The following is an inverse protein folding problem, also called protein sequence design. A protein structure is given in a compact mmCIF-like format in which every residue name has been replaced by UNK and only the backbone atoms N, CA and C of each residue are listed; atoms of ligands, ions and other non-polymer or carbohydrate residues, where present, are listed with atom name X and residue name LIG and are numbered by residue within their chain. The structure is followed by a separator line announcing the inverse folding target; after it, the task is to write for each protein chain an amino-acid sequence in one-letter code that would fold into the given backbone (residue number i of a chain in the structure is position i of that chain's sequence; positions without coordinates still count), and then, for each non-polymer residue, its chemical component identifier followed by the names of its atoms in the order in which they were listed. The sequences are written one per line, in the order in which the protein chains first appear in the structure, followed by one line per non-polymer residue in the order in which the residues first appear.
data_IF_297536361985
#
_entry.id   IF_297536361985
#
_cell.length_a   1.000
_cell.length_b   1.000
_cell.length_c   1.000
_cell.angle_alpha   90.00
_cell.angle_beta   90.00
_cell.angle_gamma   90.00
#
_symmetry.space_group_name_H-M   'P 1'
#
loop_
_entity.id
_entity.type
_entity.pdbx_description
1 polymer ?
#
# COMPACT_ATOMS: atom_id res chain seq x y z
N UNK A 1 -9.20 -24.15 -1.06
CA UNK A 1 -8.47 -23.46 -0.28
C UNK A 1 -8.95 -23.20 1.34
N UNK A 2 -7.56 -23.18 2.11
CA UNK A 2 -8.29 -23.76 3.09
C UNK A 2 -8.16 -22.37 4.41
N UNK A 3 -9.51 -22.17 4.12
CA UNK A 3 -10.02 -20.74 5.03
C UNK A 3 -10.13 -20.89 6.32
N UNK A 4 -9.62 -21.82 6.99
CA UNK A 4 -9.57 -22.03 8.67
C UNK A 4 -7.99 -22.10 8.79
N UNK A 5 -7.07 -22.26 8.16
CA UNK A 5 -5.99 -22.35 8.29
C UNK A 5 -5.37 -20.90 8.17
N UNK A 6 -5.92 -20.27 7.02
CA UNK A 6 -5.66 -18.71 7.15
C UNK A 6 -6.32 -17.84 7.98
N UNK A 7 -7.31 -18.13 8.65
CA UNK A 7 -8.08 -17.71 9.89
C UNK A 7 -7.20 -17.86 10.87
N UNK A 8 -6.78 -19.10 11.52
CA UNK A 8 -5.65 -19.57 12.53
C UNK A 8 -4.57 -18.87 11.85
N UNK A 9 -4.02 -18.82 11.14
CA UNK A 9 -2.81 -17.76 10.48
C UNK A 9 -2.81 -16.48 10.98
N UNK A 10 -4.12 -15.79 10.80
CA UNK A 10 -4.42 -14.57 11.47
C UNK A 10 -4.44 -14.41 12.63
N UNK A 11 -5.16 -15.22 13.45
CA UNK A 11 -5.28 -15.45 15.00
C UNK A 11 -3.93 -15.41 15.24
N UNK A 12 -2.93 -16.31 15.66
CA UNK A 12 -1.53 -16.13 15.71
C UNK A 12 -0.83 -15.35 15.27
N UNK A 13 -0.77 -14.29 14.28
CA UNK A 13 -0.31 -13.14 13.95
C UNK A 13 -0.52 -12.14 15.29
N UNK A 14 -1.91 -11.97 15.19
CA UNK A 14 -2.77 -11.34 15.99
C UNK A 14 -2.29 -11.03 17.69
N UNK A 15 -2.11 -12.64 18.24
CA UNK A 15 -1.71 -13.04 19.28
C UNK A 15 -0.35 -12.98 19.76
N UNK A 16 0.63 -13.38 18.85
CA UNK A 16 2.07 -13.20 18.75
C UNK A 16 2.61 -11.68 18.54
N UNK A 17 2.05 -10.90 18.18
CA UNK A 17 2.00 -9.63 18.01
C UNK A 17 2.15 -9.00 19.36
N UNK A 18 1.42 -9.26 20.34
CA UNK A 18 1.36 -8.84 21.33
C UNK A 18 2.65 -8.83 22.42
N UNK A 19 4.39 -9.93 21.62
CA UNK A 19 5.13 -9.36 22.55
C UNK A 19 6.13 -8.47 21.67
N UNK A 20 5.25 -7.67 20.54
CA UNK A 20 6.35 -6.76 19.78
C UNK A 20 6.22 -5.27 20.82
N UNK A 21 7.05 -3.84 20.29
CA UNK A 21 6.92 -2.78 20.85
C UNK A 21 5.49 -1.98 19.97
N UNK A 22 4.86 -0.93 20.81
CA UNK A 22 3.45 -0.76 19.92
C UNK A 22 3.46 -0.18 18.93
N UNK A 23 4.13 0.43 17.90
CA UNK A 23 3.89 0.38 16.24
C UNK A 23 3.78 -0.69 16.07
N UNK A 24 4.56 -1.63 16.00
CA UNK A 24 5.00 -3.08 15.21
C UNK A 24 3.44 -3.99 15.89
N UNK A 25 3.14 -3.80 16.90
CA UNK A 25 2.02 -4.54 17.41
C UNK A 25 0.80 -3.94 16.64
N UNK A 26 0.39 -2.98 16.80
CA UNK A 26 -0.55 -2.33 16.13
C UNK A 26 -0.51 -2.52 14.77
N UNK A 27 0.09 -2.72 13.95
CA UNK A 27 0.63 -2.85 12.65
C UNK A 27 0.17 -4.72 12.06
N UNK A 28 0.60 -4.64 12.82
CA UNK A 28 0.43 -6.66 12.66
C UNK A 28 -0.75 -6.72 12.92
N UNK A 29 -1.42 -6.48 14.10
CA UNK A 29 -2.90 -7.03 14.42
C UNK A 29 -3.98 -5.94 13.73
N UNK A 30 -3.58 -5.09 12.95
CA UNK A 30 -4.12 -4.18 11.66
C UNK A 30 -4.46 -5.46 10.66
N UNK A 31 -3.16 -5.71 10.36
CA UNK A 31 -3.14 -6.68 9.22
C UNK A 31 -4.01 -7.68 9.41
N UNK A 32 -3.75 -8.87 10.54
CA UNK A 32 -4.47 -9.78 11.18
C UNK A 32 -6.09 -9.47 10.58
N UNK A 33 -6.41 -8.70 11.34
CA UNK A 33 -8.05 -7.81 11.57
C UNK A 33 -8.11 -7.96 9.94
N UNK A 34 -7.83 -7.15 9.19
CA UNK A 34 -7.95 -6.67 8.18
C UNK A 34 -7.93 -8.33 7.31
N UNK A 35 -6.86 -9.12 7.49
CA UNK A 35 -7.17 -10.24 6.57
C UNK A 35 -7.97 -11.02 7.29
N UNK A 36 -8.56 -11.18 8.47
CA UNK A 36 -9.91 -12.56 8.72
C UNK A 36 -11.04 -11.59 7.68
N UNK A 37 -11.08 -10.07 8.17
CA UNK A 37 -12.30 -9.56 7.63
C UNK A 37 -12.33 -9.94 6.20
N UNK A 38 -11.25 -9.89 5.40
CA UNK A 38 -11.26 -10.15 4.03
C UNK A 38 -11.47 -11.51 4.00
N UNK A 39 -10.76 -12.49 4.43
CA UNK A 39 -11.42 -14.23 4.34
C UNK A 39 -12.73 -13.97 4.47
N UNK A 40 -12.89 -13.67 5.63
CA UNK A 40 -15.12 -13.51 5.78
C UNK A 40 -16.05 -13.19 4.64
N UNK A 41 -15.58 -11.87 4.14
CA UNK A 41 -16.36 -11.23 2.78
C UNK A 41 -16.02 -12.37 1.64
N UNK A 42 -14.41 -13.15 1.66
CA UNK A 42 -14.53 -13.72 0.28
C UNK A 42 -15.32 -15.49 0.49
N UNK A 43 -15.64 -15.86 1.96
CA UNK A 43 -16.60 -17.05 2.31
C UNK A 43 -18.07 -16.78 1.94
N UNK A 44 -18.30 -15.30 2.58
CA UNK A 44 -19.67 -15.24 2.14
C UNK A 44 -19.96 -14.93 0.83
N UNK A 45 -19.21 -14.29 -0.18
CA UNK A 45 -19.05 -13.73 -1.75
C UNK A 45 -18.18 -13.98 -2.18
N UNK A 46 -17.76 -15.04 -3.02
CA UNK A 46 -16.71 -15.50 -3.89
C UNK A 46 -16.46 -14.48 -5.04
N UNK A 47 -16.47 -13.06 -4.06
CA UNK A 47 -16.12 -11.89 -5.71
C UNK A 47 -14.76 -11.89 -5.33
N UNK A 48 -14.06 -12.17 -4.97
CA UNK A 48 -12.33 -12.66 -5.40
C UNK A 48 -11.88 -13.56 -5.79
N UNK A 49 -12.28 -14.71 -6.66
CA UNK A 49 -11.36 -15.04 -7.69
C UNK A 49 -11.28 -14.70 -8.64
N UNK A 50 -10.49 -13.64 -8.77
CA UNK A 50 -9.78 -12.78 -9.65
C UNK A 50 -8.50 -13.26 -9.88
N UNK A 51 -8.25 -13.80 -11.48
CA UNK A 51 -6.89 -13.99 -11.46
C UNK A 51 -5.70 -13.14 -11.27
N UNK A 52 -4.62 -13.58 -11.64
CA UNK A 52 -3.23 -12.99 -11.01
C UNK A 52 -3.01 -11.66 -11.85
N UNK A 53 -3.42 -11.46 -13.02
CA UNK A 53 -3.10 -10.78 -13.66
C UNK A 53 -4.31 -9.66 -14.16
N UNK A 54 -5.99 -10.00 -12.96
CA UNK A 54 -6.41 -9.04 -12.81
C UNK A 54 -6.21 -7.96 -11.71
N UNK A 55 -5.58 -8.30 -10.06
CA UNK A 55 -4.90 -8.42 -9.23
C UNK A 55 -3.92 -7.44 -9.83
N UNK A 56 -2.82 -7.90 -10.59
CA UNK A 56 -1.45 -6.86 -10.73
C UNK A 56 -2.02 -5.74 -11.88
N UNK A 57 -2.99 -6.21 -12.87
CA UNK A 57 -3.25 -5.05 -13.89
C UNK A 57 -3.84 -4.02 -12.56
N UNK A 58 -4.82 -4.16 -11.81
CA UNK A 58 -5.59 -3.19 -11.59
C UNK A 58 -4.73 -2.25 -9.87
N UNK A 59 -3.76 -3.12 -9.64
CA UNK A 59 -2.71 -2.23 -8.83
C UNK A 59 -1.69 -1.41 -9.71
N UNK A 60 -1.75 -1.90 -11.14
CA UNK A 60 -0.82 -0.53 -12.06
C UNK A 60 -1.73 0.01 -12.27
N UNK A 61 -3.07 -0.24 -12.56
CA UNK A 61 -3.86 0.92 -13.25
C UNK A 61 -4.07 2.50 -12.06
N UNK A 62 -4.08 1.89 -10.55
CA UNK A 62 -4.10 2.43 -9.84
C UNK A 62 -2.99 3.35 -9.57
N UNK A 63 -1.79 2.45 -9.28
CA UNK A 63 -0.34 3.43 -9.43
C UNK A 63 -0.32 4.14 -11.09
N UNK A 64 -0.36 4.10 -11.53
CA UNK A 64 -0.72 4.96 -13.13
C UNK A 64 -1.74 6.24 -12.72
N UNK A 65 -2.44 5.37 -12.05
CA UNK A 65 -3.43 7.07 -11.69
C UNK A 65 -3.10 8.18 -10.70
N UNK A 66 -2.08 7.45 -9.55
CA UNK A 66 -1.70 8.47 -9.13
C UNK A 66 -0.69 8.88 -9.60
N UNK A 67 -0.13 8.23 -10.29
CA UNK A 67 1.10 8.84 -11.26
C UNK A 67 0.98 10.10 -12.12
N UNK A 68 -0.32 9.63 -13.03
CA UNK A 68 -0.67 10.83 -13.87
C UNK A 68 -1.18 11.78 -12.82
N UNK A 69 -2.07 11.60 -12.04
CA UNK A 69 -2.82 12.81 -11.48
C UNK A 69 -1.65 13.48 -10.30
N UNK A 70 -0.42 12.91 -10.17
CA UNK A 70 0.36 13.47 -9.26
C UNK A 70 0.83 15.32 -9.62
N UNK A 71 1.18 15.61 -10.80
CA UNK A 71 1.40 16.79 -11.08
C UNK A 71 -0.07 18.09 -10.70
N UNK A 72 -1.35 17.00 -10.72
CA UNK A 72 -2.72 18.41 -10.38
C UNK A 72 -2.63 18.30 -8.86
N UNK A 73 -2.20 17.19 -8.48
CA UNK A 73 -2.37 16.75 -6.92
C UNK A 73 -1.35 18.26 -6.23
N UNK A 74 0.17 18.21 -6.47
CA UNK A 74 0.92 18.57 -6.07
C UNK A 74 0.63 19.83 -6.73
N UNK A 75 -0.01 20.29 -7.90
CA UNK A 75 -0.08 21.84 -8.25
C UNK A 75 -1.31 22.72 -7.43
N UNK A 76 -2.47 21.42 -7.11
CA UNK A 76 -3.32 21.65 -5.71
C UNK A 76 -3.03 22.01 -3.86
N UNK A 77 -1.92 21.17 -3.76
CA UNK A 77 -1.31 21.07 -2.34
C UNK A 77 -0.40 22.12 -2.22
N UNK A 78 1.08 21.50 -2.74
CA UNK A 78 2.28 21.56 -2.73
C UNK A 78 2.61 22.88 -3.55
N UNK A 79 2.19 23.32 -4.58
CA UNK A 79 2.49 24.19 -5.27
C UNK A 79 2.02 25.61 -4.45
N UNK A 80 0.85 25.67 -4.56
CA UNK A 80 0.53 27.12 -3.95
C UNK A 80 1.29 27.72 -2.54
N UNK A 81 1.91 26.59 -1.51
CA UNK A 81 2.46 26.91 -0.60
C UNK A 81 3.84 27.32 -0.86
N UNK A 82 5.15 26.54 -1.38
CA UNK A 82 5.95 26.32 -2.35
C UNK A 82 5.89 27.17 -2.98
N UNK A 83 6.96 28.53 -2.70
CA UNK A 83 7.60 29.74 -4.15
C UNK A 83 8.78 28.97 -4.64
N UNK A 84 10.29 28.10 -4.51
CA UNK A 84 11.03 27.78 -5.02
C UNK A 84 10.70 26.81 -5.89
N UNK A 85 11.02 27.34 -7.09
CA UNK A 85 10.59 25.98 -8.50
C UNK A 85 11.87 24.66 -8.17
N UNK A 86 12.94 24.85 -7.75
CA UNK A 86 13.44 23.43 -7.63
C UNK A 86 12.66 22.93 -6.51
N UNK A 87 12.42 23.28 -5.25
CA UNK A 87 11.97 22.63 -4.36
C UNK A 87 10.44 22.12 -4.73
N UNK A 88 9.72 22.33 -5.82
CA UNK A 88 8.75 22.43 -6.55
C UNK A 88 8.82 21.05 -6.88
N UNK A 89 10.03 20.99 -7.95
CA UNK A 89 10.04 20.30 -8.37
C UNK A 89 10.74 19.28 -8.20
N UNK A 90 11.68 19.31 -7.55
CA UNK A 90 12.22 17.75 -6.07
C UNK A 90 11.11 17.00 -5.55
N UNK A 91 10.16 17.82 -4.97
CA UNK A 91 9.44 17.34 -4.14
C UNK A 91 7.96 16.16 -5.26
N UNK A 92 8.10 16.68 -6.38
CA UNK A 92 7.08 16.23 -7.41
C UNK A 92 7.95 14.60 -8.04
N UNK A 93 9.18 15.21 -8.53
CA UNK A 93 10.30 14.34 -8.77
C UNK A 93 10.51 12.69 -8.04
N UNK A 94 10.45 13.20 -6.85
CA UNK A 94 10.97 12.03 -5.25
C UNK A 94 9.53 11.16 -5.49
N UNK A 95 8.30 11.79 -4.99
CA UNK A 95 7.22 11.40 -5.46
C UNK A 95 7.04 10.02 -6.52
N UNK A 96 7.31 10.92 -7.70
CA UNK A 96 7.10 10.45 -8.91
C UNK A 96 7.83 8.98 -9.36
N UNK A 97 9.82 9.27 -8.64
CA UNK A 97 10.17 8.05 -8.20
C UNK A 97 9.80 7.00 -7.64
N UNK A 98 9.05 7.86 -6.17
CA UNK A 98 8.64 5.93 -5.57
C UNK A 98 7.68 5.54 -6.32
N UNK A 99 6.49 5.89 -6.97
CA UNK A 99 5.56 5.58 -7.81
C UNK A 99 6.32 4.84 -8.87
N UNK A 100 7.35 5.45 -9.89
CA UNK A 100 7.72 4.12 -10.57
C UNK A 100 8.21 3.35 -10.38
N UNK A 101 9.41 2.98 -9.50
CA UNK A 101 10.73 2.32 -8.84
C UNK A 101 9.70 1.21 -7.92
N UNK A 102 8.49 1.53 -7.29
CA UNK A 102 8.16 0.79 -6.47
C UNK A 102 7.29 -0.27 -7.16
N UNK A 103 6.46 0.52 -8.51
CA UNK A 103 5.51 -0.26 -9.11
C UNK A 103 5.87 -1.97 -9.60
N UNK A 104 7.00 -1.91 -10.25
CA UNK A 104 7.70 -3.35 -10.78
C UNK A 104 8.05 -4.37 -9.60
N UNK A 105 8.60 -3.64 -8.59
CA UNK A 105 8.91 -4.23 -7.02
C UNK A 105 7.63 -5.18 -6.47
N UNK A 106 6.61 -4.20 -6.25
CA UNK A 106 5.31 -4.68 -6.16
C UNK A 106 4.46 -5.44 -6.85
N UNK A 107 4.60 -5.53 -7.96
CA UNK A 107 3.98 -6.31 -9.12
C UNK A 107 4.84 -8.00 -8.85
N UNK A 108 6.20 -7.66 -8.69
CA UNK A 108 7.09 -9.01 -8.82
C UNK A 108 6.82 -9.56 -6.98
N UNK A 109 7.05 -8.56 -6.22
CA UNK A 109 6.16 -9.25 -4.72
C UNK A 109 5.16 -10.27 -4.45
N UNK A 110 4.06 -9.12 -5.49
CA UNK A 110 2.44 -9.52 -5.43
C UNK A 110 2.92 -11.25 -5.90
N UNK A 111 2.66 -11.52 -6.75
CA UNK A 111 2.85 -12.16 -8.11
C UNK A 111 3.41 -13.73 -7.15
N UNK A 112 4.69 -13.16 -6.44
CA UNK A 112 5.82 -14.20 -5.91
C UNK A 112 4.56 -14.28 -4.32
N UNK A 113 4.49 -13.99 -3.46
CA UNK A 113 3.57 -13.99 -2.07
C UNK A 113 2.38 -14.77 -2.60
N UNK A 114 1.59 -14.40 -3.46
CA UNK A 114 0.27 -14.99 -3.95
C UNK A 114 0.83 -16.29 -4.41
N UNK A 115 1.81 -16.62 -5.58
CA UNK A 115 2.29 -18.10 -5.97
C UNK A 115 2.73 -19.09 -4.93
N UNK A 116 3.22 -18.27 -3.85
CA UNK A 116 3.90 -18.96 -2.58
C UNK A 116 3.20 -19.99 -1.56
N UNK A 117 1.82 -18.24 -1.37
CA UNK A 117 1.18 -18.67 -0.13
C UNK A 117 -0.55 -18.91 -0.34
N UNK A 118 -1.09 -18.02 -0.98
CA UNK A 118 -2.23 -18.41 -1.24
C UNK A 118 -2.81 -17.83 -2.54
N UNK A 119 -4.40 -17.52 -3.22
CA UNK A 119 -4.56 -16.93 -3.69
C UNK A 119 -5.45 -15.56 -2.07
N UNK A 120 -5.83 -16.37 -1.29
CA UNK A 120 -6.67 -15.41 0.08
C UNK A 120 -6.34 -14.48 0.32
N UNK A 121 -4.76 -14.21 -0.25
CA UNK A 121 -3.81 -13.06 0.80
C UNK A 121 -3.97 -11.69 -0.80
N UNK A 122 -4.79 -11.94 -1.73
CA UNK A 122 -4.66 -10.76 -2.55
C UNK A 122 -5.01 -9.62 -1.77
N UNK A 123 -6.15 -9.52 -1.53
CA UNK A 123 -6.92 -8.82 -0.74
C UNK A 123 -6.46 -8.01 0.00
N UNK A 124 -5.58 -8.48 1.27
CA UNK A 124 -4.55 -7.92 2.23
C UNK A 124 -3.59 -7.42 1.38
N UNK A 125 -2.21 -7.75 0.31
CA UNK A 125 -1.90 -7.24 -0.72
C UNK A 125 -2.30 -6.06 -1.27
N UNK A 126 -3.36 -6.11 -1.94
CA UNK A 126 -4.01 -4.85 -2.07
C UNK A 126 -4.03 -4.06 -1.70
N UNK A 127 -4.87 -3.91 -0.69
CA UNK A 127 -4.77 -2.95 0.09
C UNK A 127 -3.86 -2.60 0.65
N UNK A 128 -3.08 -3.22 1.66
CA UNK A 128 -1.82 -3.00 2.35
C UNK A 128 -0.81 -2.82 1.70
N UNK A 129 -0.78 -3.35 0.35
CA UNK A 129 0.82 -3.85 -0.13
C UNK A 129 0.33 -2.41 -1.52
N UNK A 130 -0.59 -2.10 -1.61
CA UNK A 130 -1.10 -1.88 -2.82
C UNK A 130 -1.21 -0.27 -2.29
N UNK A 131 -2.08 0.40 -2.94
CA UNK A 131 -2.39 1.81 -2.95
C UNK A 131 -2.69 2.77 -1.76
N UNK A 132 -2.54 1.84 -0.26
CA UNK A 132 -2.77 2.29 1.24
C UNK A 132 -1.39 2.55 1.14
N UNK A 133 -0.37 1.30 0.97
CA UNK A 133 1.09 1.81 0.85
C UNK A 133 1.33 3.26 0.30
N UNK A 134 1.42 3.16 -1.25
CA UNK A 134 1.42 4.61 -1.90
C UNK A 134 0.95 5.69 -1.60
N UNK A 135 -0.24 5.94 -0.77
CA UNK A 135 -0.72 7.19 0.13
C UNK A 135 -0.30 7.40 1.34
N UNK A 136 0.49 6.01 1.89
CA UNK A 136 0.96 6.65 3.32
C UNK A 136 2.26 6.66 2.70
N UNK A 137 3.32 6.58 2.04
CA UNK A 137 5.27 7.11 1.38
C UNK A 137 4.93 8.35 0.59
N UNK A 138 3.66 8.57 0.00
CA UNK A 138 3.61 9.57 -1.19
C UNK A 138 3.12 10.67 0.55
N UNK A 139 2.36 10.61 1.07
CA UNK A 139 1.94 11.49 2.03
C UNK A 139 3.62 11.97 3.35
N UNK A 140 3.78 10.78 3.68
CA UNK A 140 5.18 10.96 3.91
C UNK A 140 6.38 11.71 3.35
N UNK A 141 6.31 11.60 2.21
CA UNK A 141 7.73 12.15 1.18
C UNK A 141 6.93 13.88 1.02
N UNK A 142 5.51 13.37 0.72
CA UNK A 142 4.85 15.44 1.01
C UNK A 142 5.44 16.13 2.18
N UNK A 143 4.98 15.36 3.16
CA UNK A 143 5.38 15.95 4.30
C UNK A 143 6.76 16.47 4.33
N UNK A 144 7.90 15.92 4.43
CA UNK A 144 9.25 15.57 4.20
C UNK A 144 9.32 17.17 3.55
N UNK A 145 8.81 17.13 2.44
CA UNK A 145 8.63 18.09 1.19
C UNK A 145 8.48 19.72 1.72
N UNK A 146 7.47 19.38 2.67
CA UNK A 146 6.98 20.53 3.48
C UNK A 146 8.05 21.19 4.59
N UNK A 147 8.61 20.32 5.05
CA UNK A 147 9.84 20.25 6.46
C UNK A 147 10.65 21.55 5.85
N UNK A 148 11.17 21.30 4.73
CA UNK A 148 12.06 21.57 3.97
C UNK A 148 12.13 23.75 4.24
N UNK A 149 10.95 24.45 4.34
CA UNK A 149 10.37 25.20 5.10
C UNK A 149 10.96 25.84 5.86
N UNK A 150 10.77 25.27 7.06
CA UNK A 150 11.33 25.36 8.39
C UNK A 150 12.68 24.76 8.80
N UNK A 151 13.13 24.06 7.98
CA UNK A 151 14.72 23.28 8.25
C UNK A 151 15.09 24.63 8.07
N UNK A 152 16.68 24.75 9.24
CA UNK A 152 17.54 25.59 10.36
C UNK A 152 17.70 26.57 8.91
#
# INVERSE_FOLDING_TARGET
MDYLAHLATAVLVWLTAGFLPIPWRALLRALALLHAACLGISALMPIFPYAVDDHTRALSALTLLMLTALPLVMAAMHYIIERSHERRLLATLMIAAWLVFSLPLKLLAHALLIQTLSPLIMPLLFIAGGPALDILVVTALYAWAVSWRHGP
#
